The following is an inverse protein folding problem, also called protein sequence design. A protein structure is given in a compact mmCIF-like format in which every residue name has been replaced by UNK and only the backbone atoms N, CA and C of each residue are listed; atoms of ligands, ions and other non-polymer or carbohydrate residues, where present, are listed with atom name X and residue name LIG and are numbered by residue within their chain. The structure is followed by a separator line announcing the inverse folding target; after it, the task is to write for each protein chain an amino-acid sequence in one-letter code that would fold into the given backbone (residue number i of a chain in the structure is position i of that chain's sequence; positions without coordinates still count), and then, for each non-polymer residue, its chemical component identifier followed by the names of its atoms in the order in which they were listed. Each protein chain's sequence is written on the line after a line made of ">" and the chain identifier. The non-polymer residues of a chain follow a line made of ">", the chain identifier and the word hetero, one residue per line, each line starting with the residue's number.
data_IF_124803593157
#
_entry.id   IF_124803593157
#
_cell.length_a   1.000
_cell.length_b   1.000
_cell.length_c   1.000
_cell.angle_alpha   90.00
_cell.angle_beta   90.00
_cell.angle_gamma   90.00
#
_symmetry.space_group_name_H-M   'P 1'
#
loop_
_entity.id
_entity.type
_entity.pdbx_description
1 polymer ?
#
# COMPACT_ATOMS: atom_id res chain seq x y z
N UNK A 1 -16.12 -2.95 -6.95
CA UNK A 1 -14.81 -3.03 -6.46
C UNK A 1 -14.31 -1.46 -6.26
N UNK A 2 -13.68 -1.79 -5.07
CA UNK A 2 -13.05 -0.38 -5.03
C UNK A 2 -11.90 -0.27 -5.29
N UNK A 3 -11.39 1.16 -5.52
CA UNK A 3 -9.96 1.55 -5.45
C UNK A 3 -9.07 1.85 -4.43
N UNK A 4 -7.92 1.34 -4.53
CA UNK A 4 -6.77 1.78 -3.19
C UNK A 4 -5.49 2.12 -3.90
N UNK A 5 -5.18 2.77 -2.92
CA UNK A 5 -3.79 3.37 -3.35
C UNK A 5 -2.71 2.67 -2.58
N UNK A 6 -1.60 2.23 -3.04
CA UNK A 6 -0.78 1.66 -2.28
C UNK A 6 0.96 2.33 -2.62
N UNK A 7 1.51 3.18 -1.78
CA UNK A 7 2.78 4.17 -1.84
C UNK A 7 3.78 2.96 -0.76
N UNK A 8 5.09 3.49 -1.75
CA UNK A 8 6.45 3.40 -0.54
C UNK A 8 7.22 4.76 -0.88
N UNK A 9 8.28 4.26 -0.07
CA UNK A 9 9.48 5.48 0.02
C UNK A 9 10.35 4.43 1.30
N UNK A 10 12.06 5.17 0.02
CA UNK A 10 13.01 5.07 0.61
C UNK A 10 13.22 6.14 2.00
N UNK A 11 13.98 5.39 2.67
CA UNK A 11 14.57 6.11 3.72
C UNK A 11 14.78 7.52 3.39
N UNK A 12 15.46 8.37 2.48
CA UNK A 12 15.57 9.30 1.95
C UNK A 12 14.15 10.11 1.45
N UNK A 13 13.34 9.38 1.90
CA UNK A 13 12.43 10.00 1.39
C UNK A 13 11.82 10.25 -0.20
N UNK A 14 12.35 9.22 -1.20
CA UNK A 14 12.12 9.04 -2.54
C UNK A 14 11.43 8.25 -2.34
N UNK A 15 9.67 8.31 -3.60
CA UNK A 15 9.02 7.25 -3.65
C UNK A 15 9.35 6.33 -4.69
N UNK A 16 9.37 5.24 -4.24
CA UNK A 16 9.96 3.80 -4.90
C UNK A 16 8.47 3.24 -5.71
N UNK A 17 7.89 3.42 -4.70
CA UNK A 17 6.04 2.62 -5.15
C UNK A 17 4.94 3.55 -5.05
N UNK A 18 4.32 3.54 -6.49
CA UNK A 18 3.23 4.52 -6.52
C UNK A 18 2.07 3.85 -7.31
N UNK A 19 1.34 2.89 -7.02
CA UNK A 19 0.39 1.90 -7.71
C UNK A 19 -1.04 2.02 -6.79
N UNK A 20 -2.22 1.68 -7.71
CA UNK A 20 -4.04 1.88 -7.69
C UNK A 20 -3.99 0.14 -7.99
N UNK A 21 -4.80 -0.23 -7.21
CA UNK A 21 -5.36 -1.66 -7.28
C UNK A 21 -6.93 -1.55 -6.56
N UNK A 22 -7.66 -2.69 -7.36
CA UNK A 22 -9.07 -3.05 -7.14
C UNK A 22 -9.12 -3.67 -5.70
N UNK A 23 -10.06 -3.66 -4.76
CA UNK A 23 -10.44 -4.70 -4.28
C UNK A 23 -11.98 -4.89 -3.80
N UNK A 24 -12.12 -6.25 -3.53
CA UNK A 24 -13.72 -5.85 -2.86
C UNK A 24 -14.12 -5.05 -1.54
N UNK A 25 -12.75 -4.80 -0.55
CA UNK A 25 -13.28 -4.56 1.05
C UNK A 25 -11.53 -4.03 1.45
N UNK A 26 -12.06 -3.61 2.52
CA UNK A 26 -10.58 -3.04 3.32
C UNK A 26 -10.04 -4.16 3.39
N UNK A 27 -10.04 -5.53 3.91
CA UNK A 27 -9.67 -6.83 4.07
C UNK A 27 -8.65 -6.98 3.29
N UNK A 28 -9.50 -7.58 2.03
CA UNK A 28 -9.05 -7.99 1.02
C UNK A 28 -8.06 -6.77 0.57
N UNK A 29 -8.00 -5.83 0.56
CA UNK A 29 -7.28 -4.69 -0.14
C UNK A 29 -5.95 -4.45 0.77
N UNK A 30 -5.79 -4.49 2.36
CA UNK A 30 -4.66 -4.87 2.82
C UNK A 30 -4.36 -6.54 3.15
N UNK A 31 -4.59 -7.24 2.58
CA UNK A 31 -4.01 -8.70 2.10
C UNK A 31 -3.30 -8.44 1.02
N UNK A 32 -4.21 -7.86 -0.19
CA UNK A 32 -3.15 -7.51 -1.20
C UNK A 32 -1.87 -6.72 -1.49
N UNK A 33 -1.96 -5.54 -0.71
CA UNK A 33 -1.15 -4.67 -0.54
C UNK A 33 0.31 -5.22 -0.18
N UNK A 34 -0.40 -5.67 1.35
CA UNK A 34 0.98 -6.73 1.65
C UNK A 34 1.77 -7.63 0.94
N UNK A 35 1.01 -8.11 0.07
CA UNK A 35 1.38 -9.55 -1.20
C UNK A 35 2.15 -8.24 -1.55
N UNK A 36 1.85 -7.65 -2.68
CA UNK A 36 2.55 -6.50 -3.46
C UNK A 36 3.88 -6.08 -3.01
N UNK A 37 3.81 -5.68 -1.53
CA UNK A 37 5.01 -5.29 -0.80
C UNK A 37 5.94 -6.25 -0.69
N UNK A 38 5.57 -7.37 -0.11
CA UNK A 38 6.36 -8.75 -0.10
C UNK A 38 7.00 -8.89 -0.97
N UNK A 39 6.38 -9.22 -2.62
CA UNK A 39 7.03 -9.54 -4.01
C UNK A 39 8.15 -8.59 -4.15
N UNK A 40 8.10 -8.06 -3.70
CA UNK A 40 8.99 -6.39 -3.97
C UNK A 40 10.32 -5.95 -2.56
N UNK A 41 9.69 -6.92 -2.03
CA UNK A 41 10.71 -6.45 -0.79
C UNK A 41 10.59 -5.02 -0.06
N UNK A 42 9.95 -4.86 -0.40
CA UNK A 42 9.22 -3.53 0.55
C UNK A 42 8.38 -3.41 2.12
N UNK A 43 8.52 -4.86 2.30
CA UNK A 43 7.78 -4.28 3.81
C UNK A 43 8.56 -3.79 4.88
N UNK A 44 10.27 -3.99 5.03
CA UNK A 44 10.38 -3.02 6.18
C UNK A 44 10.55 -1.95 5.64
N UNK A 45 10.18 -1.40 4.15
CA UNK A 45 10.24 0.12 3.73
C UNK A 45 9.06 0.81 4.29
N UNK A 46 9.46 2.25 4.06
CA UNK A 46 8.09 3.18 4.51
C UNK A 46 6.99 2.96 3.41
N UNK A 47 5.90 2.46 4.24
CA UNK A 47 4.96 2.46 2.92
C UNK A 47 3.54 2.91 3.60
N UNK A 48 2.72 3.25 2.56
CA UNK A 48 1.06 3.36 2.50
C UNK A 48 0.26 2.56 2.23
N UNK A 49 -1.14 2.34 2.55
CA UNK A 49 -2.59 1.78 1.70
C UNK A 49 -3.22 2.60 2.35
N UNK A 50 -3.97 3.09 1.33
CA UNK A 50 -4.89 4.03 1.67
C UNK A 50 -6.49 3.70 0.86
N UNK A 51 -7.72 3.79 1.39
CA UNK A 51 -9.03 3.41 0.80
C UNK A 51 -9.47 4.86 0.16
N UNK A 52 -10.56 4.33 -0.78
CA UNK A 52 -10.99 5.53 -1.68
C UNK A 52 -11.68 6.55 -0.60
N UNK A 53 -11.85 5.91 0.57
CA UNK A 53 -12.40 7.25 1.71
C UNK A 53 -11.57 8.15 2.44
N UNK A 54 -10.04 7.68 2.18
CA UNK A 54 -9.05 8.38 2.87
C UNK A 54 -8.44 7.31 3.91
N UNK A 55 -8.96 6.02 4.12
CA UNK A 55 -8.75 5.74 5.22
C UNK A 55 -7.40 4.79 5.46
N UNK A 56 -6.63 4.84 6.42
CA UNK A 56 -5.28 4.33 6.41
C UNK A 56 -5.27 2.97 7.13
N UNK A 57 -4.85 1.79 5.81
CA UNK A 57 -5.00 0.37 5.85
C UNK A 57 -4.05 -0.48 6.38
N UNK A 58 -2.44 0.54 6.13
CA UNK A 58 -1.73 -0.25 6.27
C UNK A 58 -0.58 1.14 6.06
N UNK A 59 -0.06 0.90 7.10
CA UNK A 59 0.97 1.82 7.65
C UNK A 59 2.74 1.64 8.06
N UNK A 60 3.49 1.94 7.59
CA UNK A 60 5.15 1.40 8.30
C UNK A 60 5.72 2.82 7.64
N UNK A 61 6.16 3.33 8.86
CA UNK A 61 7.43 4.34 9.50
C UNK A 61 8.65 4.25 9.28
#
# INVERSE_FOLDING_TARGET
>A
MKTYKLTAFEANGEKILDESFQAENDLAAKEQGEKLLSEKNLLDKTHRCSSPSGKLLLFHS
#
